data_IF_166946577590
#
_entry.id   IF_166946577590
#
_cell.length_a   1.000
_cell.length_b   1.000
_cell.length_c   1.000
_cell.angle_alpha   90.00
_cell.angle_beta   90.00
_cell.angle_gamma   90.00
#
_symmetry.space_group_name_H-M   'P 1'
#
loop_
_entity.id
_entity.type
_entity.pdbx_description
1 polymer ?
#
# COMPACT_ATOMS: atom_id res chain seq x y z
N UNK A 1 -0.46 17.19 -11.14
CA UNK A 1 -0.39 17.15 -9.91
C UNK A 1 -2.01 17.66 -9.23
N UNK A 2 -2.98 17.63 -10.32
CA UNK A 2 -4.23 17.55 -9.80
C UNK A 2 -4.82 16.54 -9.62
N UNK A 3 -4.81 14.94 -10.64
CA UNK A 3 -4.93 14.03 -10.78
C UNK A 3 -4.56 12.75 -9.35
N UNK A 4 -5.07 12.21 -8.64
CA UNK A 4 -5.51 11.76 -6.98
C UNK A 4 -5.23 12.78 -6.09
N UNK A 5 -5.31 14.14 -6.34
CA UNK A 5 -5.23 15.04 -4.72
C UNK A 5 -6.08 14.86 -3.57
N UNK A 6 -7.69 14.29 -4.21
CA UNK A 6 -8.25 14.06 -2.85
C UNK A 6 -7.56 12.47 -2.60
N UNK A 7 -6.76 11.50 -2.60
CA UNK A 7 -6.37 10.93 -2.29
C UNK A 7 -5.12 10.74 -1.36
N UNK A 8 -4.18 12.22 -1.84
CA UNK A 8 -3.43 12.70 -1.04
C UNK A 8 -3.64 13.43 0.33
N UNK A 9 -4.80 14.31 -0.11
CA UNK A 9 -5.46 15.16 1.08
C UNK A 9 -5.81 14.22 2.23
N UNK A 10 -6.72 13.08 1.98
CA UNK A 10 -7.55 11.86 2.78
C UNK A 10 -6.71 11.16 3.39
N UNK A 11 -5.05 11.11 3.17
CA UNK A 11 -4.02 10.15 3.83
C UNK A 11 -3.57 10.91 4.32
N UNK A 12 -3.44 12.06 3.96
CA UNK A 12 -2.42 13.05 4.71
C UNK A 12 -2.92 13.62 6.20
N UNK A 13 -4.58 13.96 5.81
CA UNK A 13 -5.25 14.11 6.99
C UNK A 13 -5.77 12.94 8.08
N UNK A 14 -5.97 11.55 7.51
CA UNK A 14 -5.68 10.88 8.17
C UNK A 14 -4.94 10.21 8.90
N UNK A 15 -3.75 10.49 8.55
CA UNK A 15 -2.00 10.12 9.32
C UNK A 15 -1.95 11.54 9.91
N UNK A 16 -2.24 12.23 9.67
CA UNK A 16 -1.98 13.91 10.61
C UNK A 16 -3.00 13.58 11.92
N UNK A 17 -4.07 13.07 11.67
CA UNK A 17 -5.26 12.99 12.95
C UNK A 17 -4.66 11.40 13.42
N UNK A 18 -4.48 10.62 13.29
CA UNK A 18 -3.62 9.26 13.93
C UNK A 18 -2.34 10.05 15.01
N UNK A 19 -1.32 10.88 14.31
CA UNK A 19 0.12 11.45 15.00
C UNK A 19 -1.00 12.47 15.90
N UNK A 20 -1.50 13.44 15.67
CA UNK A 20 -2.38 14.19 16.73
C UNK A 20 -2.96 13.63 17.80
N UNK A 21 -3.72 12.53 17.51
CA UNK A 21 -4.32 11.63 19.08
C UNK A 21 -2.91 10.92 19.43
N UNK A 22 -1.97 10.86 19.52
CA UNK A 22 -0.83 10.22 19.83
C UNK A 22 -1.00 8.81 19.76
N UNK A 23 -1.79 8.07 18.94
CA UNK A 23 -1.99 6.46 18.29
C UNK A 23 -0.43 6.44 17.19
N UNK A 24 0.11 7.48 16.88
CA UNK A 24 1.25 7.08 15.89
C UNK A 24 2.33 8.17 16.75
N UNK A 25 3.73 8.08 16.42
CA UNK A 25 4.64 8.67 16.93
C UNK A 25 4.95 9.48 15.79
N UNK A 26 4.96 10.91 15.51
CA UNK A 26 5.45 12.01 14.37
C UNK A 26 6.21 11.51 13.69
N UNK A 27 7.76 11.01 13.86
CA UNK A 27 8.82 10.46 13.10
C UNK A 27 8.50 9.58 11.77
N UNK A 28 7.24 8.86 12.20
CA UNK A 28 6.95 8.14 11.07
C UNK A 28 5.88 8.58 10.35
N UNK A 29 5.56 10.02 10.34
CA UNK A 29 4.75 10.20 8.80
C UNK A 29 5.45 10.59 8.36
N UNK A 30 5.42 10.49 6.93
CA UNK A 30 6.44 11.29 5.57
C UNK A 30 5.05 11.63 4.80
N UNK A 31 5.96 13.23 4.09
CA UNK A 31 5.45 13.66 3.12
C UNK A 31 6.20 13.76 1.62
N UNK A 32 6.20 12.57 1.35
CA UNK A 32 7.22 12.93 0.02
C UNK A 32 7.12 14.34 -1.02
N UNK A 33 7.90 14.89 -2.03
CA UNK A 33 7.61 15.60 -2.58
C UNK A 33 6.44 15.79 -3.97
N UNK A 34 5.40 16.36 -3.31
CA UNK A 34 4.00 15.64 -4.79
C UNK A 34 4.63 15.63 -5.69
N UNK A 35 5.69 16.67 -6.17
CA UNK A 35 6.23 17.04 -7.78
C UNK A 35 7.18 15.87 -8.34
N UNK A 36 8.23 15.04 -7.33
CA UNK A 36 9.27 14.96 -7.32
C UNK A 36 9.20 13.17 -6.98
N UNK A 37 8.39 13.04 -6.48
CA UNK A 37 7.88 12.04 -5.00
C UNK A 37 9.07 11.96 -4.31
N UNK A 38 9.45 10.43 -4.05
CA UNK A 38 10.86 9.86 -3.29
C UNK A 38 12.06 9.81 -4.29
N UNK A 39 12.98 10.46 -3.87
CA UNK A 39 14.44 10.66 -5.10
C UNK A 39 14.90 9.14 -5.03
N UNK A 40 14.75 8.39 -3.96
CA UNK A 40 15.18 7.20 -3.72
C UNK A 40 14.07 6.25 -4.70
N UNK A 41 13.66 6.44 -5.05
CA UNK A 41 12.38 4.92 -5.51
C UNK A 41 12.63 4.53 -6.85
N UNK A 42 13.98 4.86 -7.67
CA UNK A 42 13.81 4.47 -9.21
C UNK A 42 13.81 2.94 -9.28
N UNK A 43 14.60 2.33 -8.26
CA UNK A 43 15.01 0.79 -8.21
C UNK A 43 13.23 0.16 -7.71
N UNK A 44 12.57 0.95 -6.95
CA UNK A 44 11.35 0.58 -6.95
C UNK A 44 10.51 0.72 -7.67
N UNK A 45 10.65 1.62 -8.42
CA UNK A 45 9.76 2.02 -9.55
C UNK A 45 10.10 0.64 -10.42
N UNK A 46 11.51 0.75 -11.02
CA UNK A 46 11.50 -0.65 -12.20
C UNK A 46 11.23 -2.24 -11.89
N UNK A 47 11.32 -2.51 -10.48
CA UNK A 47 10.83 -4.01 -9.95
C UNK A 47 9.45 -4.02 -10.10
N UNK A 48 8.94 -2.37 -9.74
CA UNK A 48 7.20 -2.83 -9.67
C UNK A 48 6.48 -2.73 -11.13
N UNK A 49 7.42 -1.92 -12.07
CA UNK A 49 7.03 -2.41 -13.48
C UNK A 49 7.21 -3.39 -14.12
N UNK A 50 8.05 -4.10 -13.33
CA UNK A 50 8.37 -5.59 -14.25
C UNK A 50 7.53 -6.44 -13.65
N UNK A 51 6.76 -6.09 -12.26
CA UNK A 51 5.58 -6.56 -11.56
C UNK A 51 4.42 -6.29 -12.56
N UNK A 52 4.28 -5.62 -13.25
CA UNK A 52 3.14 -5.97 -14.03
C UNK A 52 2.48 -3.96 -13.92
N UNK A 53 2.76 -3.61 -12.95
CA UNK A 53 2.33 -2.24 -12.55
C UNK A 53 2.10 -1.51 -13.88
N UNK A 54 1.07 -0.55 -13.67
CA UNK A 54 1.31 1.09 -14.65
C UNK A 54 2.20 1.95 -14.28
N UNK A 55 2.68 3.08 -15.24
CA UNK A 55 3.07 3.83 -14.90
C UNK A 55 2.84 4.59 -14.21
N UNK A 56 1.18 4.84 -13.93
CA UNK A 56 0.73 6.15 -13.27
C UNK A 56 0.42 5.59 -12.05
N UNK A 57 0.25 4.09 -11.81
CA UNK A 57 0.10 3.50 -10.50
C UNK A 57 1.72 3.69 -9.57
N UNK A 58 3.20 3.03 -10.13
CA UNK A 58 4.54 3.72 -10.15
C UNK A 58 4.57 4.69 -9.42
N UNK A 59 4.03 6.15 -10.82
CA UNK A 59 4.19 7.12 -9.96
C UNK A 59 3.30 7.98 -8.84
N UNK A 60 2.44 6.76 -8.91
CA UNK A 60 1.33 7.42 -7.39
C UNK A 60 2.15 7.04 -6.05
N UNK A 61 2.74 5.43 -6.35
CA UNK A 61 3.45 5.11 -5.03
C UNK A 61 4.49 6.11 -4.82
N UNK A 62 4.95 6.36 -5.79
CA UNK A 62 6.27 7.04 -4.98
C UNK A 62 5.99 8.52 -4.53
N UNK A 63 4.57 8.84 -4.83
CA UNK A 63 4.33 10.52 -4.05
C UNK A 63 3.68 10.44 -2.71
N UNK A 64 2.84 8.90 -2.56
CA UNK A 64 1.62 8.98 -1.08
C UNK A 64 2.06 9.11 -0.03
N UNK A 65 1.68 9.89 0.47
CA UNK A 65 1.94 9.86 2.18
C UNK A 65 1.93 9.11 2.65
N UNK A 66 2.78 8.41 3.07
CA UNK A 66 2.79 6.96 3.84
C UNK A 66 3.53 7.10 5.10
N UNK A 67 3.32 5.66 6.16
CA UNK A 67 4.38 5.83 7.58
C UNK A 67 5.36 4.62 7.23
N UNK A 68 6.53 5.12 7.63
CA UNK A 68 7.43 4.49 7.87
C UNK A 68 7.90 3.41 8.54
N UNK A 69 7.48 2.57 8.24
CA UNK A 69 6.87 1.33 9.44
C UNK A 69 8.28 0.08 9.19
N UNK A 70 9.01 -0.25 7.90
CA UNK A 70 9.86 -0.94 7.36
C UNK A 70 11.03 -0.70 8.22
N UNK A 71 11.57 0.19 9.30
CA UNK A 71 12.88 0.14 10.30
C UNK A 71 12.31 -0.43 11.31
N UNK A 72 11.26 -0.78 11.68
CA UNK A 72 10.77 -1.89 13.03
C UNK A 72 11.59 -3.03 12.64
N UNK A 73 12.81 -3.52 13.65
CA UNK A 73 13.17 -5.04 13.57
C UNK A 73 12.24 -6.14 12.85
N UNK A 74 12.11 -6.97 11.66
CA UNK A 74 11.70 -8.11 11.33
C UNK A 74 11.30 -8.88 12.68
N UNK A 75 10.07 -9.03 13.24
CA UNK A 75 9.67 -10.29 13.59
C UNK A 75 9.65 -11.45 13.11
N UNK A 76 10.26 -12.72 13.16
CA UNK A 76 10.07 -13.80 12.23
C UNK A 76 8.87 -14.54 12.13
N UNK A 77 7.84 -14.00 12.91
CA UNK A 77 6.29 -13.91 12.93
C UNK A 77 5.61 -13.12 12.01
N UNK A 78 5.74 -14.39 10.83
CA UNK A 78 4.51 -13.65 9.60
C UNK A 78 3.28 -13.24 10.10
N UNK A 79 2.79 -13.79 11.16
CA UNK A 79 1.32 -13.76 11.42
C UNK A 79 1.21 -12.70 12.18
N UNK A 80 2.29 -12.58 12.75
CA UNK A 80 2.07 -11.09 14.08
C UNK A 80 3.35 -10.39 14.27
N UNK A 81 4.27 -10.30 13.35
CA UNK A 81 5.08 -9.08 12.98
C UNK A 81 5.03 -8.34 14.22
N UNK A 82 5.77 -7.92 15.37
CA UNK A 82 5.95 -7.26 16.44
C UNK A 82 6.32 -6.10 16.07
N UNK A 83 5.31 -5.18 16.01
CA UNK A 83 6.06 -3.93 15.48
C UNK A 83 5.06 -3.18 14.39
N UNK A 84 4.38 -4.39 13.65
CA UNK A 84 3.05 -3.68 12.82
C UNK A 84 2.71 -2.57 13.87
N UNK A 85 1.90 -1.62 13.33
CA UNK A 85 1.09 -0.05 13.34
C UNK A 85 0.11 -0.48 13.06
N UNK A 86 -1.17 -1.01 13.72
CA UNK A 86 -2.66 -0.34 13.25
C UNK A 86 -3.24 1.05 13.04
N UNK A 87 -4.03 0.94 11.85
CA UNK A 87 -4.45 2.14 11.65
C UNK A 87 -5.80 2.03 11.92
N UNK A 88 -6.27 0.93 11.83
CA UNK A 88 -7.56 0.30 12.20
C UNK A 88 -7.66 -1.02 12.75
N UNK A 89 -8.51 -1.63 13.29
CA UNK A 89 -8.07 -2.99 13.72
C UNK A 89 -8.37 -4.23 13.02
N UNK A 90 -6.94 -5.16 13.16
CA UNK A 90 -6.78 -5.37 12.46
C UNK A 90 -6.42 -4.93 10.69
N UNK A 91 -5.91 -3.79 10.79
CA UNK A 91 -5.98 -3.22 9.31
C UNK A 91 -4.66 -2.36 9.36
N UNK A 92 -3.86 -2.44 8.39
CA UNK A 92 -2.10 -2.01 8.50
C UNK A 92 -1.64 -1.00 7.61
N UNK A 93 -0.97 -0.15 7.32
CA UNK A 93 -0.39 0.67 6.13
C UNK A 93 0.44 -0.40 5.67
N UNK A 94 1.18 -0.13 3.82
CA UNK A 94 1.45 -0.51 3.03
C UNK A 94 2.45 1.05 2.90
N UNK A 95 3.68 0.75 2.68
CA UNK A 95 4.82 1.27 2.25
C UNK A 95 5.09 0.58 1.10
N UNK A 96 5.80 1.41 -0.11
CA UNK A 96 5.96 0.75 -0.99
C UNK A 96 7.46 1.17 -1.35
N UNK A 97 8.51 2.06 -0.02
CA UNK A 97 9.48 1.85 -0.07
C UNK A 97 10.04 0.70 0.75
N UNK A 98 10.74 -0.15 -0.02
CA UNK A 98 11.33 -1.03 0.64
C UNK A 98 13.14 -0.36 0.98
N UNK A 99 13.05 -1.14 2.23
CA UNK A 99 14.27 -1.09 2.35
C UNK A 99 15.43 -1.87 1.97
N UNK A 100 15.11 -3.42 2.11
CA UNK A 100 15.89 -3.90 0.77
C UNK A 100 15.96 -3.56 -0.38
N UNK A 101 16.63 -4.27 -1.51
CA UNK A 101 17.20 -4.87 -2.53
C UNK A 101 15.51 -4.75 -3.20
N UNK A 102 15.33 -3.93 -3.62
CA UNK A 102 13.43 -4.16 -4.51
C UNK A 102 13.43 -5.12 -5.54
N UNK A 103 12.50 -6.21 -5.41
CA UNK A 103 12.46 -7.26 -6.50
C UNK A 103 10.98 -7.10 -7.42
N UNK A 104 11.11 -7.98 -8.31
CA UNK A 104 9.59 -7.84 -8.85
C UNK A 104 8.68 -8.36 -7.83
N UNK A 105 9.04 -9.84 -7.88
CA UNK A 105 8.33 -10.89 -6.82
C UNK A 105 7.74 -9.99 -5.56
N UNK A 106 8.38 -8.80 -4.74
CA UNK A 106 8.35 -8.12 -3.34
C UNK A 106 6.90 -7.70 -4.41
N UNK A 107 7.24 -6.79 -5.56
CA UNK A 107 5.73 -6.18 -6.09
C UNK A 107 4.28 -6.81 -6.75
N UNK A 108 5.21 -7.89 -6.95
CA UNK A 108 3.88 -9.08 -7.48
C UNK A 108 2.91 -9.39 -6.52
N UNK A 109 4.11 -9.88 -5.43
CA UNK A 109 2.74 -10.03 -4.08
C UNK A 109 2.10 -9.16 -3.12
N UNK A 110 2.35 -7.99 -3.69
CA UNK A 110 1.47 -6.45 -3.37
C UNK A 110 0.18 -6.56 -4.03
N UNK A 111 0.25 -7.20 -5.21
CA UNK A 111 -0.90 -7.86 -6.17
C UNK A 111 -1.93 -9.03 -5.79
N UNK A 112 -1.22 -9.38 -5.23
CA UNK A 112 -1.56 -11.26 -4.65
C UNK A 112 -2.97 -10.81 -4.21
N UNK A 113 -3.87 -11.70 -4.13
CA UNK A 113 -4.71 -11.96 -2.96
C UNK A 113 -5.29 -12.20 -1.75
N UNK A 114 -5.30 -12.51 -0.66
CA UNK A 114 -5.08 -13.47 0.39
C UNK A 114 -6.01 -15.00 -0.02
N UNK A 115 -6.45 -15.20 -1.02
CA UNK A 115 -7.71 -16.30 -1.32
C UNK A 115 -6.89 -17.64 -1.94
N UNK A 116 -6.13 -17.42 -2.72
CA UNK A 116 -5.47 -18.22 -4.07
C UNK A 116 -4.03 -17.86 -4.25
N UNK A 117 -2.72 -18.59 -3.14
CA UNK A 117 -1.80 -18.00 -3.35
C UNK A 117 -1.03 -18.97 -4.28
N UNK A 118 -1.28 -19.48 -5.36
CA UNK A 118 -1.50 -20.10 -6.90
C UNK A 118 -1.38 -19.73 -8.25
N UNK A 119 -2.74 -19.11 -8.13
CA UNK A 119 -3.22 -18.97 -9.50
C UNK A 119 -2.98 -17.16 -9.80
N UNK A 120 -1.95 -16.88 -10.78
CA UNK A 120 -1.76 -15.44 -11.55
C UNK A 120 -3.12 -14.87 -11.85
N UNK A 121 -4.23 -15.67 -12.17
CA UNK A 121 -5.43 -15.03 -12.16
C UNK A 121 -6.38 -14.09 -11.24
N UNK A 122 -5.83 -14.29 -9.86
CA UNK A 122 -6.42 -13.30 -8.89
C UNK A 122 -5.03 -12.39 -8.45
N UNK A 123 -4.09 -11.74 -9.17
CA UNK A 123 -3.99 -10.81 -8.98
C UNK A 123 -4.56 -9.33 -9.50
N UNK A 124 -4.70 -7.99 -8.49
CA UNK A 124 -5.04 -7.11 -8.56
C UNK A 124 -4.25 -6.29 -10.23
N UNK A 125 -5.70 -5.76 -11.15
CA UNK A 125 -4.93 -5.13 -12.09
C UNK A 125 -3.77 -4.31 -11.79
N UNK A 126 -2.93 -3.63 -12.78
CA UNK A 126 -2.09 -3.32 -12.72
C UNK A 126 -1.83 -1.81 -12.15
N UNK A 127 -3.20 -1.14 -12.48
CA UNK A 127 -3.68 0.55 -12.55
C UNK A 127 -4.16 0.31 -11.12
N UNK A 128 -4.79 -0.58 -9.86
CA UNK A 128 -4.86 -0.89 -8.71
C UNK A 128 -3.61 -1.15 -7.67
N UNK A 129 -3.47 -0.15 -6.50
CA UNK A 129 -2.49 -0.25 -5.64
C UNK A 129 -3.52 -0.73 -4.74
N UNK A 130 -2.68 -1.16 -3.45
CA UNK A 130 -3.02 -1.50 -1.84
C UNK A 130 -2.34 -0.18 -1.12
N UNK A 131 -3.78 0.48 0.10
CA UNK A 131 -3.54 1.10 0.73
C UNK A 131 -2.83 0.89 2.04
N UNK A 132 -3.83 -0.82 2.30
CA UNK A 132 -3.45 -1.60 3.71
C UNK A 132 -3.34 -2.67 3.23
N UNK A 133 -2.80 -3.37 4.06
CA UNK A 133 -2.89 -4.90 4.43
C UNK A 133 -4.05 -5.12 5.63
N UNK A 134 -4.51 -6.16 5.20
CA UNK A 134 -5.25 -6.66 6.74
C UNK A 134 -4.77 -8.34 7.18
N UNK A 135 -5.37 -8.18 8.54
CA UNK A 135 -5.58 -9.67 8.85
C UNK A 135 -6.63 -9.86 8.97
N UNK A 136 -7.41 -11.60 9.56
CA UNK A 136 -8.75 -11.87 9.20
C UNK A 136 -9.79 -10.88 9.17
N UNK A 137 -9.77 -9.91 10.04
CA UNK A 137 -11.14 -9.09 10.20
C UNK A 137 -10.56 -8.00 9.73
N UNK A 138 -9.41 -7.24 9.55
CA UNK A 138 -9.29 -6.12 8.94
C UNK A 138 -10.29 -5.59 7.59
N UNK A 139 -9.04 -4.72 7.15
CA UNK A 139 -10.01 -4.23 5.75
C UNK A 139 -8.77 -3.96 4.69
N UNK A 140 -8.38 -4.51 3.43
CA UNK A 140 -7.74 -3.93 2.09
C UNK A 140 -8.41 -3.26 1.51
N UNK A 141 -7.61 -1.95 1.25
CA UNK A 141 -7.64 -0.52 1.01
C UNK A 141 -7.53 -0.82 -0.34
N UNK A 142 -8.45 -0.53 -1.39
CA UNK A 142 -7.69 -1.32 -3.03
C UNK A 142 -8.21 0.20 -3.57
N UNK A 143 -6.98 1.27 -4.10
CA UNK A 143 -7.22 2.62 -5.30
C UNK A 143 -6.70 2.06 -6.41
N UNK A 144 -7.64 2.43 -7.43
CA UNK A 144 -7.65 2.59 -8.58
C UNK A 144 -7.12 3.45 -9.55
N UNK A 145 -5.89 3.41 -10.02
CA UNK A 145 -5.30 5.00 -10.25
C UNK A 145 -6.26 5.51 -11.54
N UNK A 146 -7.04 4.23 -12.57
CA UNK A 146 -7.70 5.01 -14.05
C UNK A 146 -8.72 5.29 -13.33
N UNK A 147 -9.90 4.24 -12.61
CA UNK A 147 -11.01 5.02 -12.15
C UNK A 147 -11.03 6.21 -11.20
N UNK A 148 -9.74 6.09 -10.53
CA UNK A 148 -9.90 6.90 -8.96
C UNK A 148 -11.11 6.60 -7.82
N UNK A 149 -11.19 5.02 -7.62
CA UNK A 149 -12.06 4.94 -6.90
C UNK A 149 -11.53 3.90 -5.97
N UNK A 150 -11.72 4.04 -4.32
CA UNK A 150 -11.20 3.31 -3.81
C UNK A 150 -12.63 2.30 -3.21
N UNK A 151 -12.06 1.11 -2.96
CA UNK A 151 -12.70 0.39 -2.87
C UNK A 151 -12.13 -0.65 -1.51
N UNK A 152 -13.09 -1.29 -0.74
CA UNK A 152 -12.85 -2.09 0.11
C UNK A 152 -13.24 -3.57 -0.13
N UNK A 153 -11.72 -4.05 0.64
CA UNK A 153 -11.85 -5.76 -0.16
C UNK A 153 -11.69 -6.35 1.56
N UNK A 154 -12.57 -7.16 1.56
CA UNK A 154 -12.29 -8.06 3.16
C UNK A 154 -12.27 -9.47 2.67
N UNK A 155 -11.50 -10.50 3.70
CA UNK A 155 -11.41 -12.04 2.76
C UNK A 155 -13.03 -12.77 2.82
N UNK A 156 -13.43 -12.34 4.03
CA UNK A 156 -14.76 -12.89 4.58
C UNK A 156 -15.95 -12.72 3.87
N UNK A 157 -15.95 -10.96 3.16
CA UNK A 157 -17.45 -10.46 2.76
C UNK A 157 -17.32 -10.12 1.14
N UNK A 158 -16.05 -10.30 0.68
CA UNK A 158 -15.62 -9.79 -0.59
C UNK A 158 -15.87 -11.19 -1.41
N UNK A 159 -16.55 -11.10 -2.39
CA UNK A 159 -16.80 -12.70 -3.83
C UNK A 159 -15.47 -11.79 -4.40
N UNK A 160 -14.27 -12.98 -4.58
CA UNK A 160 -13.19 -12.85 -5.54
C UNK A 160 -13.57 -12.39 -6.79
N UNK A 161 -14.14 -11.58 -7.35
CA UNK A 161 -14.24 -10.91 -8.60
C UNK A 161 -13.18 -10.11 -9.03
N UNK A 162 -11.94 -10.40 -8.59
CA UNK A 162 -11.01 -9.36 -8.89
C UNK A 162 -10.72 -8.85 -10.07
N UNK A 163 -11.32 -9.17 -11.24
CA UNK A 163 -11.59 -9.04 -12.58
C UNK A 163 -11.96 -7.59 -12.81
N UNK A 164 -13.00 -7.41 -11.72
CA UNK A 164 -14.50 -6.31 -11.46
C UNK A 164 -13.50 -4.96 -11.03
N UNK A 165 -12.18 -5.20 -10.02
CA UNK A 165 -11.56 -4.03 -9.33
C UNK A 165 -11.36 -2.63 -10.71
#
# INVERSE_FOLDING_TARGET
MERHSNLFQALSEFYTVLVQLAILPTNLLKFPDPVNGIESFDANAAAALEAGFSPEAVELMARLPYLDIESREESEDWYHPRGDIEIMPSTFPITFTTTDEPTASHYEGLREMDDDLNDEEYLIPGTCIRLSRQNIYGITWIYDTETRLLREWKSFDSQPDVKRL
#
